data_IF_343445799661
#
_entry.id   IF_343445799661
#
_cell.length_a   1.000
_cell.length_b   1.000
_cell.length_c   1.000
_cell.angle_alpha   90.00
_cell.angle_beta   90.00
_cell.angle_gamma   90.00
#
_symmetry.space_group_name_H-M   'P 1'
#
loop_
_entity.id
_entity.type
_entity.pdbx_description
1 polymer ?
#
# COMPACT_ATOMS: atom_id res chain seq x y z
N UNK A 1 -9.24 -4.42 22.45
CA UNK A 1 -8.15 -3.84 22.49
C UNK A 1 -6.69 -4.62 22.91
N UNK A 2 -5.71 -4.60 22.29
CA UNK A 2 -4.62 -5.27 22.54
C UNK A 2 -4.47 -5.13 23.96
N UNK A 3 -4.18 -6.13 25.05
CA UNK A 3 -4.07 -5.85 26.39
C UNK A 3 -2.23 -5.05 26.84
N UNK A 4 -2.74 -4.21 27.90
CA UNK A 4 -1.09 -3.33 28.44
C UNK A 4 -0.16 -4.82 28.42
N UNK A 5 -0.48 -5.79 29.30
CA UNK A 5 -0.01 -7.21 29.43
C UNK A 5 0.49 -7.36 27.88
N UNK A 6 0.39 -7.36 27.52
CA UNK A 6 0.76 -7.74 25.48
C UNK A 6 1.63 -6.87 25.08
N UNK A 7 1.14 -5.43 25.62
CA UNK A 7 2.09 -4.25 24.82
C UNK A 7 3.18 -4.32 24.96
N UNK A 8 3.28 -4.24 26.85
CA UNK A 8 4.33 -4.32 27.34
C UNK A 8 5.52 -5.73 27.47
N UNK A 9 5.01 -6.70 26.59
CA UNK A 9 5.62 -8.20 26.54
C UNK A 9 6.02 -7.94 24.93
N UNK A 10 5.57 -7.32 24.21
CA UNK A 10 6.12 -6.81 22.68
C UNK A 10 7.23 -5.81 23.12
N UNK A 11 7.21 -4.49 23.57
CA UNK A 11 8.49 -3.70 23.55
C UNK A 11 9.34 -3.89 24.14
N UNK A 12 9.02 -5.31 25.18
CA UNK A 12 10.02 -6.25 26.13
C UNK A 12 10.92 -6.96 25.03
N UNK A 13 10.24 -7.14 24.17
CA UNK A 13 10.66 -8.81 23.59
C UNK A 13 11.68 -8.17 21.73
N UNK A 14 10.64 -7.34 21.20
CA UNK A 14 11.23 -6.89 20.09
C UNK A 14 12.47 -5.94 20.25
N UNK A 15 13.39 -5.96 19.05
CA UNK A 15 14.62 -5.23 18.85
C UNK A 15 14.53 -4.55 17.83
N UNK A 16 14.84 -3.16 17.99
CA UNK A 16 14.37 -2.03 17.27
C UNK A 16 15.43 -2.46 16.02
N UNK A 17 16.50 -2.33 16.01
CA UNK A 17 17.85 -3.15 14.86
C UNK A 17 16.84 -4.35 13.87
N UNK A 18 16.33 -5.10 14.49
CA UNK A 18 15.80 -6.68 13.63
C UNK A 18 14.82 -6.31 12.54
N UNK A 19 13.85 -5.19 13.13
CA UNK A 19 12.28 -4.66 12.82
C UNK A 19 12.98 -3.87 11.75
N UNK A 20 13.88 -2.88 11.69
CA UNK A 20 14.66 -1.89 10.95
C UNK A 20 15.43 -2.32 9.58
N UNK A 21 15.86 -3.55 10.21
CA UNK A 21 17.03 -4.30 9.06
C UNK A 21 16.19 -4.61 8.09
N UNK A 22 14.92 -5.02 8.50
CA UNK A 22 14.06 -6.16 7.33
C UNK A 22 13.85 -4.68 6.35
N UNK A 23 14.07 -3.40 6.38
CA UNK A 23 13.25 -2.48 5.30
C UNK A 23 14.87 -1.69 5.08
N UNK A 24 15.79 -1.80 6.08
CA UNK A 24 16.60 -0.50 5.71
C UNK A 24 18.01 -1.31 5.48
N UNK A 25 19.19 -1.32 4.83
CA UNK A 25 20.40 -1.98 4.70
C UNK A 25 21.29 -1.50 5.70
N UNK A 26 21.29 -1.52 7.36
CA UNK A 26 22.05 -1.51 8.39
C UNK A 26 23.40 -1.78 8.47
N UNK A 27 24.54 -0.74 8.60
CA UNK A 27 25.61 -0.87 8.73
C UNK A 27 26.14 -0.35 10.43
N UNK A 28 26.89 -1.01 10.75
CA UNK A 28 27.55 -0.93 12.38
C UNK A 28 28.08 0.05 12.34
N UNK A 29 27.89 1.27 13.51
CA UNK A 29 28.59 2.47 13.31
C UNK A 29 28.81 2.77 14.86
N UNK A 30 29.65 2.26 15.52
CA UNK A 30 30.22 1.97 17.30
C UNK A 30 29.11 1.19 17.95
N UNK A 31 28.89 1.76 18.85
CA UNK A 31 27.23 0.88 19.43
C UNK A 31 26.08 1.21 18.76
N UNK A 32 25.52 1.98 17.74
CA UNK A 32 24.79 2.26 16.83
C UNK A 32 24.52 1.74 15.55
N UNK A 33 23.72 1.60 14.93
CA UNK A 33 23.78 1.31 13.16
C UNK A 33 23.19 2.40 12.52
N UNK A 34 23.88 2.54 11.07
CA UNK A 34 23.44 3.69 10.15
C UNK A 34 22.91 3.12 8.46
N UNK A 35 22.21 3.83 8.36
CA UNK A 35 21.60 3.63 6.79
C UNK A 35 20.88 4.62 5.97
N UNK A 36 20.79 4.33 4.38
CA UNK A 36 20.30 5.75 3.94
C UNK A 36 18.93 5.71 4.43
N UNK A 37 18.16 6.51 4.95
CA UNK A 37 16.89 7.01 4.97
C UNK A 37 15.54 6.17 3.97
N UNK A 38 14.93 5.89 4.67
CA UNK A 38 14.21 5.09 3.78
C UNK A 38 12.80 5.82 3.61
N UNK A 39 13.05 7.11 3.87
CA UNK A 39 11.95 7.83 3.58
C UNK A 39 11.71 9.46 2.65
N UNK A 40 13.20 8.80 1.93
CA UNK A 40 13.59 9.57 0.85
C UNK A 40 14.67 9.23 -0.17
N UNK A 41 15.01 9.72 -0.70
CA UNK A 41 16.50 9.32 -1.60
C UNK A 41 17.71 10.23 -1.38
N UNK A 42 18.60 9.39 -0.84
CA UNK A 42 19.91 10.56 -0.34
C UNK A 42 20.97 9.10 -0.80
N UNK A 43 21.97 10.08 -0.85
CA UNK A 43 23.48 9.44 -1.11
C UNK A 43 24.19 9.13 0.25
N UNK A 44 23.96 9.89 1.51
CA UNK A 44 24.92 9.65 2.81
C UNK A 44 23.83 9.23 3.77
N UNK A 45 24.39 8.13 4.52
CA UNK A 45 23.53 8.14 6.02
C UNK A 45 23.53 8.99 6.81
N UNK A 46 21.88 9.02 6.79
CA UNK A 46 21.70 9.97 8.03
C UNK A 46 20.62 9.10 8.81
N UNK A 47 20.17 7.79 8.61
CA UNK A 47 19.47 7.48 9.60
C UNK A 47 19.85 5.89 10.46
N UNK A 48 19.76 6.56 12.02
CA UNK A 48 20.46 5.97 13.10
C UNK A 48 19.64 5.45 13.37
N UNK A 49 20.18 3.98 13.94
CA UNK A 49 19.04 2.67 14.86
C UNK A 49 19.78 2.65 16.38
N UNK A 50 19.46 3.00 17.57
CA UNK A 50 20.25 2.80 18.65
C UNK A 50 19.74 1.59 19.52
N UNK A 51 20.26 0.34 19.69
CA UNK A 51 19.90 -1.00 20.11
C UNK A 51 19.87 -0.70 21.59
N UNK A 52 20.64 0.11 22.56
CA UNK A 52 20.73 0.14 23.63
C UNK A 52 19.96 1.03 23.97
N UNK A 53 19.16 1.82 23.40
CA UNK A 53 18.08 2.68 23.49
C UNK A 53 16.29 2.21 23.33
N UNK A 54 16.65 1.44 22.01
CA UNK A 54 15.44 0.80 21.28
C UNK A 54 14.84 1.95 21.03
N UNK A 55 15.47 2.98 19.90
CA UNK A 55 15.21 3.99 19.22
C UNK A 55 15.78 3.86 17.83
N UNK A 56 14.78 4.73 16.97
CA UNK A 56 16.21 5.51 15.45
C UNK A 56 15.82 6.81 15.38
N UNK A 57 16.22 7.10 14.34
CA UNK A 57 16.45 8.74 14.62
C UNK A 57 17.00 8.78 12.50
N UNK A 58 15.82 9.64 12.10
CA UNK A 58 16.64 9.91 10.43
C UNK A 58 16.86 11.49 10.77
N UNK A 59 17.67 11.83 10.69
CA UNK A 59 18.71 13.18 10.88
C UNK A 59 18.08 14.23 9.59
N UNK A 60 17.75 13.41 8.17
CA UNK A 60 17.50 14.24 7.10
C UNK A 60 15.84 14.71 7.28
N UNK A 61 14.98 13.87 8.27
CA UNK A 61 13.39 14.49 7.85
C UNK A 61 13.37 14.87 9.23
N UNK A 62 13.86 14.73 10.57
CA UNK A 62 13.89 14.94 11.82
C UNK A 62 12.69 14.06 12.49
N UNK A 63 12.37 12.70 11.29
CA UNK A 63 11.92 12.06 12.18
C UNK A 63 12.40 10.79 12.82
N UNK A 64 11.77 9.88 14.17
CA UNK A 64 12.59 9.36 14.92
C UNK A 64 11.12 8.64 15.95
N UNK A 65 11.87 7.83 16.84
CA UNK A 65 11.08 6.58 17.53
C UNK A 65 10.98 5.23 18.07
N UNK A 66 10.40 4.84 18.25
CA UNK A 66 10.29 2.91 18.71
C UNK A 66 10.20 2.19 17.41
N UNK A 67 10.67 1.01 17.22
CA UNK A 67 10.45 -0.08 16.08
C UNK A 67 8.77 0.18 15.86
N UNK A 68 7.67 0.50 17.14
CA UNK A 68 6.58 0.26 16.74
C UNK A 68 5.98 1.78 15.84
N UNK A 69 6.73 2.79 16.18
CA UNK A 69 6.65 4.17 15.26
C UNK A 69 7.20 3.81 14.25
N UNK A 70 8.14 3.05 13.81
CA UNK A 70 8.90 3.09 12.41
C UNK A 70 7.69 2.02 11.32
N UNK A 71 7.56 0.97 11.94
CA UNK A 71 6.51 0.27 11.46
C UNK A 71 5.33 1.17 11.04
N UNK A 72 4.72 2.42 11.76
CA UNK A 72 3.55 2.81 11.56
C UNK A 72 4.00 3.87 10.41
N UNK A 73 5.24 4.24 10.57
CA UNK A 73 5.72 5.21 9.13
C UNK A 73 5.95 4.34 7.78
N UNK A 74 6.79 3.34 8.20
CA UNK A 74 7.27 2.97 6.90
C UNK A 74 5.71 2.05 6.32
N UNK A 75 5.55 1.35 7.05
CA UNK A 75 4.29 0.35 6.58
C UNK A 75 2.77 1.47 6.79
N UNK A 76 2.16 2.35 6.50
CA UNK A 76 1.38 3.36 6.87
C UNK A 76 0.39 2.49 8.11
N UNK A 77 0.85 2.07 8.90
CA UNK A 77 0.23 1.32 10.02
C UNK A 77 -0.82 1.69 11.03
N UNK A 78 -1.83 1.53 11.60
CA UNK A 78 -2.17 2.20 12.50
C UNK A 78 -0.77 1.36 14.16
N UNK A 79 -1.49 2.19 15.08
CA UNK A 79 -0.90 1.81 16.30
C UNK A 79 -0.88 0.04 16.69
N UNK A 80 -2.47 -0.41 16.37
CA UNK A 80 -2.37 -1.63 16.94
C UNK A 80 -2.42 -2.85 15.86
N UNK A 81 -2.37 -2.23 14.38
CA UNK A 81 -1.71 -3.23 12.79
C UNK A 81 -0.62 -3.19 13.19
N UNK A 82 0.81 -2.19 13.85
CA UNK A 82 1.87 -2.26 13.97
C UNK A 82 2.28 -3.44 15.11
N UNK A 83 1.59 -3.12 16.09
CA UNK A 83 2.22 -3.84 17.51
C UNK A 83 1.44 -5.43 16.82
N UNK A 84 0.28 -5.61 16.23
CA UNK A 84 -0.11 -7.11 15.42
C UNK A 84 1.46 -7.27 15.05
N UNK A 85 1.55 -6.90 13.35
CA UNK A 85 2.70 -6.96 13.16
C UNK A 85 3.86 -7.80 13.71
N UNK A 86 4.64 -6.76 14.74
CA UNK A 86 5.32 -6.72 15.72
C UNK A 86 5.55 -8.45 16.06
N UNK A 87 3.72 -8.33 16.88
CA UNK A 87 3.76 -9.67 17.59
C UNK A 87 4.21 -10.78 16.86
N UNK A 88 3.24 -11.38 15.79
CA UNK A 88 3.26 -11.86 14.49
C UNK A 88 4.28 -12.72 14.03
N UNK A 89 5.88 -11.46 14.20
CA UNK A 89 6.98 -11.89 13.58
C UNK A 89 7.87 -12.29 14.68
N UNK A 90 7.34 -11.94 16.33
CA UNK A 90 8.48 -12.44 17.56
C UNK A 90 7.44 -13.63 18.40
N UNK A 91 6.26 -14.53 17.39
CA UNK A 91 5.55 -15.57 17.75
C UNK A 91 4.72 -15.07 19.27
N UNK A 92 4.31 -13.60 19.27
CA UNK A 92 3.99 -12.79 20.81
C UNK A 92 2.23 -13.45 20.33
N UNK A 93 1.69 -13.84 21.27
CA UNK A 93 0.07 -14.37 21.41
C UNK A 93 -0.46 -12.99 21.79
N UNK A 94 -1.56 -12.77 21.13
CA UNK A 94 -2.08 -11.41 21.44
C UNK A 94 -3.48 -11.57 22.17
N UNK A 95 -3.31 -11.21 23.53
CA UNK A 95 -4.18 -11.26 24.52
C UNK A 95 -5.15 -9.62 24.12
N UNK A 96 -6.47 -10.09 24.16
CA UNK A 96 -7.38 -8.53 23.53
C UNK A 96 -8.54 -8.48 24.98
N UNK A 97 -8.17 -7.22 25.85
CA UNK A 97 -9.13 -7.01 26.83
C UNK A 97 -10.65 -6.31 26.08
N UNK A 98 -11.42 -7.13 26.35
CA UNK A 98 -12.88 -6.54 25.93
C UNK A 98 -13.08 -5.00 26.09
N UNK A 99 -12.94 -4.32 25.29
CA UNK A 99 -12.76 -2.67 24.82
C UNK A 99 -13.74 -2.51 23.99
N UNK A 100 -15.43 -2.25 24.83
CA UNK A 100 -15.99 -1.31 23.80
C UNK A 100 -15.22 -0.44 22.87
N UNK A 101 -15.18 0.02 21.78
CA UNK A 101 -14.93 0.73 20.23
C UNK A 101 -15.76 1.51 20.47
N UNK A 102 -15.50 3.19 20.42
CA UNK A 102 -17.10 3.94 20.04
C UNK A 102 -16.94 3.57 18.65
N UNK A 103 -18.23 3.54 18.76
CA UNK A 103 -19.10 2.98 17.08
C UNK A 103 -18.50 3.85 16.06
N UNK A 104 -17.85 4.79 16.32
CA UNK A 104 -16.89 5.81 15.30
C UNK A 104 -15.62 5.19 15.15
N UNK A 105 -14.95 4.93 15.79
CA UNK A 105 -13.74 3.73 15.75
C UNK A 105 -13.69 2.74 15.01
N UNK A 106 -15.26 2.00 15.44
CA UNK A 106 -15.18 0.41 14.98
C UNK A 106 -16.11 1.20 13.05
N UNK A 107 -16.05 1.88 12.94
CA UNK A 107 -16.88 2.21 11.70
C UNK A 107 -15.45 3.10 10.49
N UNK A 108 -14.60 3.43 11.03
CA UNK A 108 -13.16 3.95 10.60
C UNK A 108 -12.63 2.67 10.80
N UNK A 109 -12.06 1.74 11.95
CA UNK A 109 -11.78 0.62 11.27
C UNK A 109 -11.96 -0.52 10.09
N UNK A 110 -13.30 -0.25 9.97
CA UNK A 110 -14.04 -1.30 8.80
C UNK A 110 -13.96 -0.41 7.35
N UNK A 111 -13.42 0.74 7.20
CA UNK A 111 -13.82 1.37 6.27
C UNK A 111 -12.01 1.48 5.76
N UNK A 112 -11.25 1.49 6.38
CA UNK A 112 -9.91 1.17 6.24
C UNK A 112 -9.72 -0.46 5.85
N UNK A 113 -9.92 -1.33 6.09
CA UNK A 113 -10.15 -2.33 5.83
C UNK A 113 -10.97 -2.99 4.73
N UNK A 114 -11.88 -2.14 4.53
CA UNK A 114 -12.62 -2.59 3.14
C UNK A 114 -11.97 -1.58 2.30
N UNK A 115 -10.89 -0.55 2.43
CA UNK A 115 -10.11 0.47 1.15
C UNK A 115 -9.10 -0.67 0.59
N UNK A 116 -8.48 -1.40 1.75
CA UNK A 116 -7.59 -2.26 1.23
C UNK A 116 -8.20 -3.68 0.33
N UNK A 117 -9.14 -4.10 1.05
CA UNK A 117 -9.89 -5.45 0.13
C UNK A 117 -10.28 -4.60 -1.02
N UNK A 118 -11.03 -3.93 -1.11
CA UNK A 118 -11.30 -3.08 -2.75
C UNK A 118 -9.90 -2.80 -4.15
N UNK A 119 -8.83 -2.35 -3.18
CA UNK A 119 -7.60 -2.63 -4.07
C UNK A 119 -7.15 -3.67 -4.29
N UNK A 120 -7.05 -4.84 -3.48
CA UNK A 120 -6.55 -6.40 -3.80
C UNK A 120 -7.95 -6.69 -4.81
N UNK A 121 -9.08 -6.28 -5.00
CA UNK A 121 -10.22 -6.97 -6.23
C UNK A 121 -9.78 -6.49 -6.86
N UNK A 122 -9.54 -4.83 -7.17
CA UNK A 122 -9.36 -4.35 -8.49
C UNK A 122 -8.07 -4.59 -8.68
N UNK A 123 -6.66 -4.68 -7.89
CA UNK A 123 -5.34 -5.38 -8.54
C UNK A 123 -5.58 -6.88 -9.48
N UNK A 124 -6.57 -7.74 -8.65
CA UNK A 124 -7.01 -9.11 -9.39
C UNK A 124 -7.83 -8.66 -11.02
N UNK A 125 -8.64 -7.49 -10.75
CA UNK A 125 -9.44 -7.52 -11.95
C UNK A 125 -8.63 -7.02 -12.67
N UNK A 126 -7.71 -6.03 -12.35
CA UNK A 126 -6.85 -5.33 -13.61
C UNK A 126 -5.83 -6.80 -14.39
N UNK A 127 -5.25 -7.50 -13.57
CA UNK A 127 -4.36 -8.89 -13.88
C UNK A 127 -5.30 -10.01 -14.77
N UNK A 128 -6.37 -10.13 -14.38
CA UNK A 128 -7.75 -10.86 -15.42
C UNK A 128 -7.98 -10.31 -16.73
N UNK A 129 -8.33 -8.89 -16.58
CA UNK A 129 -8.08 -7.98 -17.88
C UNK A 129 -6.99 -7.96 -18.42
N UNK A 130 -5.17 -8.29 -18.24
CA UNK A 130 -4.48 -8.14 -19.05
C UNK A 130 -4.13 -9.46 -19.36
N UNK A 131 -4.29 -10.89 -18.55
CA UNK A 131 -4.57 -11.98 -19.60
C UNK A 131 -5.42 -12.69 -19.95
N UNK A 132 -6.38 -12.22 -19.28
CA UNK A 132 -7.61 -13.06 -20.54
C UNK A 132 -8.78 -12.40 -21.24
N UNK A 133 -8.72 -11.01 -21.24
CA UNK A 133 -9.08 -10.45 -22.52
C UNK A 133 -8.41 -10.20 -23.63
N UNK A 134 -9.09 -9.93 -24.79
CA UNK A 134 -8.45 -9.78 -26.49
C UNK A 134 -7.59 -8.68 -26.13
N UNK A 135 -8.91 -7.44 -25.55
CA UNK A 135 -7.66 -6.20 -25.70
C UNK A 135 -6.56 -6.12 -24.44
N UNK A 136 -6.91 -6.51 -23.43
CA UNK A 136 -5.54 -6.94 -22.64
C UNK A 136 -4.43 -7.44 -22.86
N UNK A 137 -4.88 -8.30 -23.78
CA UNK A 137 -3.95 -9.07 -24.10
C UNK A 137 -2.79 -8.12 -25.53
N UNK A 138 -3.75 -8.00 -26.64
CA UNK A 138 -3.40 -7.46 -27.43
C UNK A 138 -3.07 -5.84 -27.53
N UNK A 139 -3.70 -4.94 -26.45
CA UNK A 139 -2.66 -3.93 -26.00
C UNK A 139 -1.59 -4.00 -24.85
N UNK A 140 -2.19 -4.39 -23.47
CA UNK A 140 -1.56 -4.02 -22.42
C UNK A 140 -0.40 -5.17 -22.64
N UNK A 141 -0.71 -6.27 -23.00
CA UNK A 141 0.01 -7.74 -22.63
C UNK A 141 1.59 -7.17 -23.76
N UNK A 142 1.15 -7.20 -24.92
CA UNK A 142 2.03 -6.35 -26.08
C UNK A 142 3.16 -4.95 -25.72
N UNK A 143 2.36 -3.85 -24.87
CA UNK A 143 2.95 -3.14 -24.70
C UNK A 143 3.95 -3.81 -23.11
N UNK A 144 4.23 -4.04 -22.20
CA UNK A 144 4.68 -4.79 -21.89
C UNK A 144 5.96 -5.90 -22.60
N UNK A 145 5.50 -6.43 -22.90
CA UNK A 145 6.37 -6.99 -24.08
C UNK A 145 7.27 -6.47 -25.00
N UNK A 146 7.36 -5.69 -25.32
CA UNK A 146 7.53 -4.73 -26.28
C UNK A 146 8.48 -3.63 -25.43
N UNK A 147 8.92 -3.67 -24.12
CA UNK A 147 9.76 -3.06 -23.00
C UNK A 147 10.76 -4.12 -22.80
N UNK A 148 10.66 -5.37 -23.11
CA UNK A 148 11.11 -6.59 -22.57
C UNK A 148 10.59 -7.31 -20.82
N UNK A 149 9.56 -7.08 -20.93
CA UNK A 149 9.22 -7.35 -19.45
C UNK A 149 8.75 -8.64 -20.01
N UNK A 150 9.37 -9.88 -18.97
CA UNK A 150 8.83 -11.09 -19.53
C UNK A 150 7.45 -11.39 -18.47
N UNK A 151 7.00 -12.48 -18.73
CA UNK A 151 5.90 -13.07 -18.27
C UNK A 151 5.84 -13.53 -16.62
N UNK A 152 6.78 -13.39 -15.93
CA UNK A 152 7.29 -13.47 -14.63
C UNK A 152 7.39 -12.57 -14.20
N UNK A 153 8.13 -11.72 -14.44
CA UNK A 153 8.19 -10.19 -13.97
C UNK A 153 6.98 -9.13 -13.93
N UNK A 154 6.17 -9.38 -15.22
CA UNK A 154 4.94 -8.70 -15.30
C UNK A 154 3.70 -9.70 -13.77
N UNK A 155 3.90 -10.81 -13.58
CA UNK A 155 3.05 -11.73 -12.74
C UNK A 155 3.55 -11.32 -11.35
N UNK A 156 4.79 -11.39 -11.49
CA UNK A 156 5.26 -11.07 -10.00
C UNK A 156 5.05 -9.42 -9.70
N UNK A 157 5.35 -8.21 -10.58
CA UNK A 157 4.72 -7.33 -9.88
C UNK A 157 3.56 -6.82 -10.22
N UNK A 158 2.32 -7.77 -10.67
CA UNK A 158 0.42 -8.15 -10.43
C UNK A 158 0.71 -6.79 -11.94
N UNK A 159 1.10 -6.68 -12.72
CA UNK A 159 0.79 -5.55 -13.71
C UNK A 159 -0.22 -5.95 -14.21
N UNK A 160 -1.28 -4.88 -14.70
CA UNK A 160 -2.43 -5.14 -14.58
C UNK A 160 -2.93 -4.17 -16.33
N UNK A 161 -4.11 -4.17 -16.78
CA UNK A 161 -4.71 -3.29 -17.90
C UNK A 161 -5.88 -2.95 -17.39
N UNK A 162 -6.76 -2.13 -17.30
CA UNK A 162 -8.00 -1.05 -17.51
C UNK A 162 -8.64 -0.90 -18.53
N UNK A 163 -9.63 -1.53 -19.53
CA UNK A 163 -10.01 -1.51 -20.73
C UNK A 163 -10.95 -0.41 -21.41
N UNK A 164 -10.89 -0.51 -22.49
CA UNK A 164 -11.89 1.01 -23.07
C UNK A 164 -13.20 1.40 -22.41
N UNK A 165 -14.07 0.12 -21.89
CA UNK A 165 -14.72 0.15 -21.20
C UNK A 165 -15.20 0.97 -19.94
N UNK A 166 -15.65 2.35 -19.68
CA UNK A 166 -15.67 3.36 -19.16
C UNK A 166 -16.10 3.01 -18.01
N UNK A 167 -16.71 1.88 -17.10
CA UNK A 167 -17.56 1.05 -16.35
C UNK A 167 -16.82 -0.15 -15.96
N UNK A 168 -15.97 -0.64 -16.56
CA UNK A 168 -15.80 -1.85 -15.98
C UNK A 168 -15.68 -2.90 -14.97
N UNK A 169 -14.71 -2.20 -14.50
CA UNK A 169 -14.52 -1.94 -12.56
C UNK A 169 -15.27 -2.17 -11.93
N UNK A 170 -16.03 -0.92 -12.05
CA UNK A 170 -17.39 -0.34 -11.52
C UNK A 170 -18.44 -1.07 -11.30
N UNK A 171 -19.07 -1.60 -12.42
CA UNK A 171 -19.76 -2.24 -12.69
C UNK A 171 -19.38 -3.74 -12.30
N UNK A 172 -18.43 -4.33 -12.23
CA UNK A 172 -17.69 -5.65 -11.56
C UNK A 172 -18.23 -5.84 -9.98
N UNK A 173 -17.32 -4.25 -9.09
CA UNK A 173 -17.42 -4.29 -8.04
C UNK A 173 -18.30 -3.92 -7.32
N UNK A 174 -19.73 -3.43 -7.91
CA UNK A 174 -21.06 -3.27 -7.71
C UNK A 174 -21.79 -4.40 -7.89
N UNK A 175 -21.67 -5.12 -8.60
CA UNK A 175 -21.72 -6.53 -9.11
C UNK A 175 -21.97 -7.82 -7.59
N UNK A 176 -20.45 -7.57 -7.28
CA UNK A 176 -19.89 -8.40 -5.72
C UNK A 176 -20.50 -7.62 -4.85
N UNK A 177 -21.25 -6.45 -4.44
CA UNK A 177 -21.97 -5.95 -3.87
C UNK A 177 -21.59 -5.06 -2.99
N UNK A 178 -20.19 -4.41 -2.95
CA UNK A 178 -19.50 -3.25 -2.60
C UNK A 178 -20.22 -2.27 -3.10
N UNK A 179 -20.43 -1.48 -2.15
CA UNK A 179 -20.95 -0.11 -2.29
C UNK A 179 -20.59 1.34 -2.65
N UNK A 180 -21.20 2.02 -3.42
CA UNK A 180 -20.65 3.28 -3.93
C UNK A 180 -19.64 3.73 -3.70
N UNK A 181 -19.98 3.95 -1.89
CA UNK A 181 -19.20 5.19 -1.12
C UNK A 181 -17.99 4.73 -0.60
N UNK A 182 -17.68 3.64 -0.73
CA UNK A 182 -16.39 2.83 -0.58
C UNK A 182 -15.70 2.38 -2.02
N UNK A 183 -16.27 2.97 -3.14
CA UNK A 183 -15.93 2.85 -4.51
C UNK A 183 -15.11 4.31 -4.62
N UNK A 184 -16.05 5.05 -4.45
CA UNK A 184 -15.48 6.44 -4.44
C UNK A 184 -14.10 6.68 -3.65
N UNK A 185 -14.37 6.64 -1.87
CA UNK A 185 -13.52 6.85 -1.21
C UNK A 185 -11.77 6.20 -1.73
N UNK A 186 -11.98 5.11 -2.38
CA UNK A 186 -11.13 4.41 -3.20
C UNK A 186 -9.83 4.94 -4.11
N UNK A 187 -10.57 6.29 -5.31
CA UNK A 187 -10.24 6.80 -6.15
C UNK A 187 -10.34 5.91 -7.50
N UNK A 188 -10.74 4.65 -7.36
CA UNK A 188 -10.65 3.67 -8.42
C UNK A 188 -11.92 4.21 -9.54
N UNK A 189 -13.24 4.06 -8.68
CA UNK A 189 -14.10 4.89 -9.56
C UNK A 189 -14.52 5.89 -9.28
N UNK A 190 -15.05 6.84 -10.01
CA UNK A 190 -15.61 8.30 -9.74
C UNK A 190 -17.41 7.87 -10.25
N UNK A 191 -18.54 8.62 -9.37
CA UNK A 191 -19.67 8.60 -9.46
C UNK A 191 -20.03 10.69 -9.51
N UNK A 192 -19.56 11.07 -11.23
CA UNK A 192 -20.38 12.19 -11.25
C UNK A 192 -21.93 12.18 -11.45
N UNK A 193 -22.55 13.08 -11.21
CA UNK A 193 -24.03 14.16 -11.05
C UNK A 193 -24.78 13.26 -12.69
N UNK A 194 -24.30 13.16 -13.97
CA UNK A 194 -24.64 12.70 -14.65
C UNK A 194 -24.22 11.41 -15.49
N UNK A 195 -23.98 10.59 -14.62
CA UNK A 195 -23.20 9.30 -14.73
C UNK A 195 -23.51 8.33 -13.35
N UNK A 196 -24.61 8.22 -12.67
CA UNK A 196 -25.24 7.48 -11.63
C UNK A 196 -24.54 5.96 -11.24
N UNK A 197 -24.36 5.52 -12.46
CA UNK A 197 -23.72 4.18 -12.66
C UNK A 197 -21.85 4.17 -12.34
N UNK A 198 -21.62 4.98 -12.18
CA UNK A 198 -20.00 5.24 -12.31
C UNK A 198 -19.40 5.37 -13.55
N UNK A 199 -17.86 5.70 -13.35
CA UNK A 199 -16.92 5.19 -14.19
C UNK A 199 -15.48 5.15 -14.21
N UNK A 200 -14.92 4.42 -14.50
CA UNK A 200 -13.77 3.80 -14.11
C UNK A 200 -12.81 4.68 -14.14
N UNK A 201 -11.72 4.95 -12.59
CA UNK A 201 -10.85 6.08 -13.34
C UNK A 201 -9.26 5.69 -13.92
N UNK A 202 -9.16 4.93 -14.16
CA UNK A 202 -7.82 4.22 -15.22
C UNK A 202 -8.19 3.61 -16.38
N UNK A 203 -9.24 3.89 -16.87
CA UNK A 203 -9.93 3.52 -18.28
C UNK A 203 -8.66 3.53 -19.28
N UNK A 204 -8.32 2.70 -19.92
CA UNK A 204 -7.76 2.47 -21.16
C UNK A 204 -6.16 3.00 -21.13
N UNK A 205 -5.70 2.12 -20.16
CA UNK A 205 -4.19 2.02 -19.36
C UNK A 205 -4.01 0.62 -18.90
N UNK A 206 -2.69 0.58 -19.14
CA UNK A 206 -1.53 -0.14 -18.52
C UNK A 206 -1.52 0.20 -16.88
N UNK A 207 -1.63 -0.95 -16.07
CA UNK A 207 -1.41 -0.33 -14.63
C UNK A 207 -0.49 -1.03 -13.61
N UNK A 208 -0.02 -0.27 -12.97
CA UNK A 208 1.24 -0.36 -12.11
C UNK A 208 0.41 -0.36 -10.61
N UNK A 209 0.30 -1.66 -10.07
CA UNK A 209 0.07 -1.38 -8.45
C UNK A 209 1.49 -0.80 -7.80
N UNK A 210 0.63 0.02 -6.56
CA UNK A 210 1.29 0.70 -5.47
C UNK A 210 1.30 -0.42 -3.96
N UNK A 211 2.45 -0.96 -3.77
CA UNK A 211 2.45 -2.02 -2.52
C UNK A 211 3.26 -1.41 -1.19
N UNK A 212 2.76 -1.81 -0.40
CA UNK A 212 3.39 -1.50 1.24
C UNK A 212 4.70 -2.30 1.14
N UNK A 213 5.60 -2.00 1.57
CA UNK A 213 6.95 -3.05 2.14
C UNK A 213 5.92 -4.46 2.57
N UNK A 214 4.94 -4.55 3.08
CA UNK A 214 4.05 -6.21 3.73
C UNK A 214 3.57 -6.39 2.24
N UNK A 215 3.80 -6.00 0.90
CA UNK A 215 3.30 -6.42 -0.21
C UNK A 215 1.51 -6.18 -0.35
N UNK A 216 0.86 -5.16 0.74
CA UNK A 216 -0.35 -4.97 0.44
C UNK A 216 -0.82 -3.78 -0.57
N UNK A 217 -1.60 -3.76 -1.73
CA UNK A 217 -2.22 -3.03 -2.45
C UNK A 217 -2.68 -1.75 -2.36
N UNK A 218 -1.89 -0.68 -2.29
CA UNK A 218 -2.50 0.76 -1.19
C UNK A 218 -3.21 1.36 -2.27
N UNK A 219 -2.11 1.79 -3.69
CA UNK A 219 -2.77 2.53 -4.92
C UNK A 219 -2.91 1.87 -6.19
N UNK A 220 -2.66 2.63 -7.42
CA UNK A 220 -2.18 2.46 -8.61
C UNK A 220 -1.80 3.45 -9.25
N UNK A 221 -0.58 3.53 -10.05
CA UNK A 221 -0.16 4.10 -11.21
C UNK A 221 -0.54 3.65 -12.24
N UNK A 222 -1.04 4.46 -13.35
CA UNK A 222 -1.22 4.37 -15.21
C UNK A 222 -1.07 5.27 -15.74
N UNK A 223 -0.74 4.24 -16.90
CA UNK A 223 -0.21 5.30 -18.09
C UNK A 223 -1.16 4.66 -19.19
N UNK A 224 -1.57 6.08 -19.95
CA UNK A 224 -2.34 5.60 -21.34
C UNK A 224 -1.10 5.50 -22.27
N UNK A 225 -2.21 4.58 -23.33
CA UNK A 225 -0.57 3.78 -24.54
C UNK A 225 -1.58 4.90 -25.37
N UNK A 226 -2.75 5.60 -25.94
CA UNK A 226 -3.20 6.19 -26.96
C UNK A 226 -2.06 7.22 -27.19
N UNK A 227 -1.62 7.80 -28.36
CA UNK A 227 -1.75 8.89 -28.72
C UNK A 227 -2.43 10.10 -29.00
N UNK A 228 -2.33 11.12 -28.63
CA UNK A 228 -3.19 12.21 -28.94
C UNK A 228 -4.76 12.35 -28.12
N UNK A 229 -4.67 12.28 -27.07
CA UNK A 229 -5.95 12.23 -26.19
C UNK A 229 -5.32 13.35 -25.33
N UNK A 230 -6.55 14.21 -24.96
CA UNK A 230 -6.36 15.36 -24.06
C UNK A 230 -5.99 14.98 -22.69
N UNK A 231 -5.97 14.05 -22.21
CA UNK A 231 -6.10 13.33 -20.98
C UNK A 231 -4.43 13.15 -20.20
N UNK A 232 -4.35 13.13 -19.09
CA UNK A 232 -2.85 13.31 -18.64
C UNK A 232 -1.99 11.59 -19.04
N UNK A 233 -0.98 11.89 -19.41
CA UNK A 233 0.23 10.32 -19.67
C UNK A 233 -0.09 9.53 -18.79
N UNK A 234 0.03 10.08 -17.56
CA UNK A 234 0.46 9.60 -16.08
C UNK A 234 -0.60 9.83 -15.40
N UNK A 235 -1.46 8.84 -14.93
CA UNK A 235 -2.69 8.95 -13.58
C UNK A 235 -2.57 8.17 -12.55
N UNK A 236 -2.03 8.70 -10.96
CA UNK A 236 -1.93 8.36 -9.80
C UNK A 236 -3.26 7.80 -9.35
N UNK A 237 -3.31 6.84 -8.35
CA UNK A 237 -5.02 6.93 -7.03
C UNK A 237 -4.85 8.57 -6.98
N UNK A 238 -5.74 8.72 -6.36
CA UNK A 238 -6.08 9.75 -5.31
C UNK A 238 -5.39 9.26 -4.00
N UNK A 239 -4.86 10.70 -3.32
CA UNK A 239 -4.74 10.00 -1.76
C UNK A 239 -5.85 9.45 -1.28
N UNK A 240 -5.95 8.65 -0.24
CA UNK A 240 -7.20 7.80 0.65
C UNK A 240 -6.38 7.93 1.92
N UNK A 241 -7.13 6.73 3.02
CA UNK A 241 -6.73 6.78 4.05
C UNK A 241 -5.39 5.80 3.97
N UNK A 242 -5.52 4.79 3.20
CA UNK A 242 -4.05 4.03 3.20
C UNK A 242 -3.15 4.16 2.01
N UNK A 243 -3.39 5.10 1.09
CA UNK A 243 -2.27 5.60 0.05
C UNK A 243 -1.69 7.35 0.33
N UNK A 244 -0.94 7.85 0.58
CA UNK A 244 -0.78 9.11 0.47
C UNK A 244 0.93 9.34 -0.88
N UNK A 245 0.35 10.55 -1.52
CA UNK A 245 1.63 10.40 -2.84
C UNK A 245 2.69 11.13 -1.95
N UNK A 246 4.04 10.51 -2.49
CA UNK A 246 5.18 10.66 -1.37
C UNK A 246 5.82 9.63 -0.57
N UNK A 247 4.72 8.69 0.01
CA UNK A 247 5.42 7.94 0.79
C UNK A 247 5.06 6.00 0.23
N UNK A 248 4.87 6.39 -0.42
CA UNK A 248 5.51 4.98 -1.76
C UNK A 248 6.56 5.32 -2.32
N UNK A 249 7.28 4.72 -1.65
CA UNK A 249 8.81 4.13 -1.95
C UNK A 249 8.65 3.41 -3.37
N UNK A 250 9.28 3.74 -4.07
CA UNK A 250 9.99 3.47 -5.39
C UNK A 250 10.72 2.43 -5.12
#
# INVERSE_FOLDING_TARGET
MISQKTIDKIFSTIRVEEIIGEYVQLKRAGSNFKGLSPFHDEKTPSFVVSPSKQIWKDFSSGKGGSAITFLMEIENFTYPEALRHAAKKYGIEIEEDKVEYSEEQKKAQTERELLYKIHEVANTFFQEILWENEEGKAIGLSYFKERELHDDIIKKFQLGYSPEQKDAFTKYALEKGYEKEILEKSGISIFPENTPTGVDRFRERVIFPIHSFSGRVLGFGARILKSNVKTAKYLNSPETEIYQIGRAHV
#
